data_IF_418371286778
#
_entry.id   IF_418371286778
#
_cell.length_a   1.000
_cell.length_b   1.000
_cell.length_c   1.000
_cell.angle_alpha   90.00
_cell.angle_beta   90.00
_cell.angle_gamma   90.00
#
_symmetry.space_group_name_H-M   'P 1'
#
loop_
_entity.id
_entity.type
_entity.pdbx_description
1 polymer ?
#
# COMPACT_ATOMS: atom_id res chain seq x y z
N UNK A 1 -14.31 -13.98 42.04
CA UNK A 1 -14.18 -14.62 40.79
C UNK A 1 -14.24 -14.23 39.91
N UNK A 2 -13.30 -13.10 39.84
CA UNK A 2 -13.29 -12.69 38.46
C UNK A 2 -11.81 -12.65 37.86
N UNK A 3 -10.75 -13.19 38.86
CA UNK A 3 -9.31 -13.70 38.82
C UNK A 3 -8.95 -14.98 38.31
N UNK A 4 -9.49 -15.91 38.35
CA UNK A 4 -9.42 -17.34 38.09
C UNK A 4 -9.98 -17.24 35.86
N UNK A 5 -11.11 -16.40 35.58
CA UNK A 5 -11.04 -16.01 34.36
C UNK A 5 -10.04 -15.42 33.33
N UNK A 6 -9.32 -14.41 33.94
CA UNK A 6 -8.51 -13.65 33.15
C UNK A 6 -7.43 -14.56 32.68
N UNK A 7 -6.82 -15.48 34.00
CA UNK A 7 -5.60 -16.60 33.77
C UNK A 7 -5.72 -17.50 32.97
N UNK A 8 -6.99 -18.26 32.20
CA UNK A 8 -7.14 -18.56 31.96
C UNK A 8 -7.72 -18.33 30.34
N UNK A 9 -8.13 -17.14 30.34
CA UNK A 9 -8.20 -16.54 28.90
C UNK A 9 -6.63 -16.63 28.79
N UNK A 10 -5.84 -15.68 29.47
CA UNK A 10 -4.48 -15.56 29.04
C UNK A 10 -4.00 -16.90 28.91
N UNK A 11 -4.13 -18.17 29.53
CA UNK A 11 -3.58 -19.52 29.46
C UNK A 11 -4.03 -19.42 27.86
N UNK A 12 -5.14 -19.57 27.57
CA UNK A 12 -6.03 -19.94 26.50
C UNK A 12 -5.52 -19.39 25.02
N UNK A 13 -5.01 -18.50 25.34
CA UNK A 13 -4.40 -17.31 23.98
C UNK A 13 -3.15 -17.47 23.80
N UNK A 14 -2.28 -17.63 25.07
CA UNK A 14 -1.02 -18.61 25.11
C UNK A 14 -0.58 -19.69 24.60
N UNK A 15 -1.77 -20.44 24.58
CA UNK A 15 -1.43 -22.07 23.62
C UNK A 15 -2.21 -21.69 22.46
N UNK A 16 -2.89 -20.97 22.02
CA UNK A 16 -3.66 -20.60 20.83
C UNK A 16 -2.40 -20.39 19.80
N UNK A 17 -1.98 -19.15 20.25
CA UNK A 17 -0.23 -18.97 19.19
C UNK A 17 0.80 -19.75 19.22
N UNK A 18 1.09 -20.78 20.23
CA UNK A 18 1.89 -22.01 20.17
C UNK A 18 1.39 -22.61 18.93
N UNK A 19 0.50 -22.95 19.45
CA UNK A 19 -0.12 -24.18 17.90
C UNK A 19 -0.12 -22.96 16.65
N UNK A 20 -0.40 -22.10 16.55
CA UNK A 20 -0.63 -21.25 15.72
C UNK A 20 1.08 -21.51 14.92
N UNK A 21 2.17 -20.76 16.06
CA UNK A 21 3.44 -20.61 15.58
C UNK A 21 4.24 -21.77 14.85
N UNK A 22 3.23 -23.58 15.39
CA UNK A 22 3.65 -24.63 14.86
C UNK A 22 3.12 -25.24 13.27
N UNK A 23 2.31 -24.59 13.54
CA UNK A 23 1.51 -24.22 11.88
C UNK A 23 2.18 -23.78 11.19
N UNK A 24 2.94 -22.67 11.45
CA UNK A 24 3.35 -21.41 10.42
C UNK A 24 4.67 -22.47 10.40
N UNK A 25 5.47 -23.10 10.93
CA UNK A 25 6.91 -24.29 11.12
C UNK A 25 6.66 -24.70 10.42
N UNK A 26 5.27 -26.07 10.55
CA UNK A 26 4.66 -26.78 9.36
C UNK A 26 4.81 -26.56 7.95
N UNK A 27 3.95 -25.09 7.86
CA UNK A 27 3.87 -24.80 6.00
C UNK A 27 5.43 -23.97 5.53
N UNK A 28 6.18 -23.38 6.76
CA UNK A 28 7.60 -23.38 6.33
C UNK A 28 8.27 -24.73 5.37
N UNK A 29 8.52 -25.66 6.21
CA UNK A 29 9.04 -26.89 6.30
C UNK A 29 8.60 -28.18 5.12
N UNK A 30 7.67 -27.77 4.38
CA UNK A 30 6.70 -28.48 3.65
C UNK A 30 6.96 -28.50 2.38
N UNK A 31 7.76 -27.37 2.16
CA UNK A 31 8.72 -27.32 0.58
C UNK A 31 9.71 -26.14 0.35
N UNK A 32 10.76 -25.88 -0.34
CA UNK A 32 11.27 -24.87 -0.92
C UNK A 32 11.42 -23.81 -1.18
N UNK A 33 9.69 -23.73 -1.58
CA UNK A 33 9.22 -22.49 -1.75
C UNK A 33 9.27 -21.21 -1.42
N UNK A 34 10.10 -20.12 -1.73
CA UNK A 34 10.55 -18.98 -1.16
C UNK A 34 8.90 -18.16 -0.79
N UNK A 35 9.08 -17.47 0.39
CA UNK A 35 8.43 -16.74 0.84
C UNK A 35 8.23 -15.32 0.55
N UNK A 36 7.13 -14.76 -0.23
CA UNK A 36 7.38 -13.29 -0.35
C UNK A 36 6.16 -12.61 0.70
N UNK A 37 6.32 -11.90 1.88
CA UNK A 37 5.36 -11.23 2.86
C UNK A 37 4.48 -10.07 2.42
N UNK A 38 3.73 -9.64 1.78
CA UNK A 38 3.70 -8.59 2.08
C UNK A 38 3.21 -7.47 2.94
N UNK A 39 3.70 -6.27 2.97
CA UNK A 39 4.43 -5.45 4.37
C UNK A 39 3.75 -3.84 4.03
N UNK A 40 2.51 -3.14 4.52
CA UNK A 40 2.55 -2.16 4.43
C UNK A 40 2.41 -1.12 5.55
N UNK A 41 3.41 -1.90 6.81
CA UNK A 41 3.27 -0.92 8.13
C UNK A 41 2.63 -0.93 8.85
N UNK A 42 1.46 -1.54 8.29
CA UNK A 42 0.06 -1.16 9.15
C UNK A 42 0.48 -2.68 10.21
N UNK A 43 -0.87 -2.43 11.56
CA UNK A 43 -1.29 -3.35 12.30
C UNK A 43 -1.45 -5.18 11.89
N UNK A 44 -1.47 -5.19 10.78
CA UNK A 44 -2.07 -6.92 10.22
C UNK A 44 -0.66 -7.19 9.54
N UNK A 45 -0.36 -6.52 8.59
CA UNK A 45 0.93 -6.75 7.90
C UNK A 45 2.46 -7.08 8.73
N UNK A 46 2.22 -6.26 10.08
CA UNK A 46 3.32 -6.03 11.17
C UNK A 46 2.94 -7.33 11.99
N UNK A 47 1.75 -7.67 12.16
CA UNK A 47 1.66 -9.20 13.27
C UNK A 47 1.95 -10.36 12.50
N UNK A 48 1.49 -10.13 11.51
CA UNK A 48 1.85 -11.46 10.50
C UNK A 48 3.00 -11.93 10.43
N UNK A 49 4.39 -10.12 10.05
CA UNK A 49 5.48 -10.77 10.07
C UNK A 49 6.00 -11.39 11.41
N UNK A 50 5.73 -10.43 12.75
CA UNK A 50 6.33 -11.09 13.74
C UNK A 50 5.96 -12.70 14.17
N UNK A 51 5.08 -12.88 13.64
CA UNK A 51 4.71 -14.04 13.93
C UNK A 51 5.47 -15.13 13.28
N UNK A 52 5.66 -14.74 12.18
CA UNK A 52 6.42 -15.67 10.85
C UNK A 52 7.87 -15.47 11.58
N UNK A 53 8.37 -14.26 11.72
CA UNK A 53 9.65 -13.86 12.29
C UNK A 53 9.96 -15.06 13.76
N UNK A 54 8.87 -15.14 14.48
CA UNK A 54 9.11 -15.69 16.16
C UNK A 54 9.13 -17.09 15.47
N UNK A 55 8.04 -17.82 14.77
CA UNK A 55 8.31 -18.61 13.93
C UNK A 55 9.43 -19.39 13.67
N UNK A 56 10.21 -18.94 12.62
CA UNK A 56 11.18 -19.26 11.59
C UNK A 56 12.47 -19.29 13.03
N UNK A 57 12.57 -18.45 13.87
CA UNK A 57 13.59 -17.92 14.42
C UNK A 57 13.38 -19.25 15.53
N UNK A 58 12.58 -20.03 16.01
CA UNK A 58 12.63 -20.75 16.49
C UNK A 58 13.11 -22.50 16.48
N UNK A 59 12.99 -22.33 14.66
CA UNK A 59 13.90 -23.39 14.01
C UNK A 59 15.26 -23.31 14.25
N UNK A 60 15.94 -24.45 13.86
CA UNK A 60 17.40 -24.78 14.19
C UNK A 60 18.15 -24.06 12.52
N UNK A 61 18.78 -23.42 12.70
CA UNK A 61 19.61 -22.54 11.57
C UNK A 61 19.93 -23.32 10.23
N UNK A 62 20.29 -24.59 10.28
CA UNK A 62 20.17 -25.36 9.27
C UNK A 62 19.04 -25.95 8.76
N UNK A 63 17.59 -24.91 9.40
CA UNK A 63 16.39 -25.44 8.72
C UNK A 63 16.14 -23.70 7.95
N UNK A 64 16.24 -22.81 8.42
CA UNK A 64 15.84 -22.12 7.88
C UNK A 64 16.43 -21.41 6.11
N UNK A 65 16.42 -22.59 5.13
CA UNK A 65 17.06 -22.22 4.37
C UNK A 65 16.20 -21.67 3.23
N UNK A 66 14.66 -21.36 3.27
CA UNK A 66 14.28 -20.68 2.22
C UNK A 66 14.15 -19.42 2.29
N UNK A 67 14.14 -18.70 0.98
CA UNK A 67 14.34 -17.22 1.04
C UNK A 67 12.84 -16.75 1.37
N UNK A 68 13.06 -15.80 2.51
CA UNK A 68 11.53 -14.86 2.79
C UNK A 68 11.89 -13.26 2.21
N UNK A 69 10.93 -13.13 1.42
CA UNK A 69 11.29 -11.61 1.15
C UNK A 69 10.00 -10.66 1.26
N UNK A 70 10.20 -9.67 2.26
CA UNK A 70 9.17 -8.69 2.80
C UNK A 70 9.31 -7.84 1.63
N UNK A 71 8.31 -7.75 1.33
CA UNK A 71 7.77 -6.31 0.09
C UNK A 71 6.66 -5.50 0.29
N UNK A 72 7.50 -4.51 0.36
CA UNK A 72 6.41 -3.17 0.87
C UNK A 72 6.33 -2.33 -0.90
N UNK A 73 5.16 -1.64 -1.23
CA UNK A 73 4.59 -1.24 -2.00
C UNK A 73 4.76 0.71 -1.79
N UNK A 74 5.71 0.67 -2.44
CA UNK A 74 5.96 2.94 -2.49
C UNK A 74 5.04 3.50 -3.88
N UNK A 75 4.00 4.04 -3.32
CA UNK A 75 3.52 4.82 -4.87
C UNK A 75 4.07 5.64 -5.54
N UNK A 76 5.18 6.03 -4.53
CA UNK A 76 5.94 7.46 -5.01
C UNK A 76 5.04 9.01 -4.74
N UNK A 77 3.78 8.41 -4.01
CA UNK A 77 2.95 9.67 -3.73
C UNK A 77 1.66 9.10 -2.09
N UNK A 78 3.11 8.70 -1.68
CA UNK A 78 2.49 8.55 0.18
C UNK A 78 2.84 9.62 0.91
N UNK A 79 2.92 10.05 1.90
CA UNK A 79 2.62 11.30 2.82
C UNK A 79 4.67 10.99 3.41
N UNK A 80 4.87 11.84 3.25
CA UNK A 80 6.60 11.72 3.75
C UNK A 80 6.90 10.85 4.92
N UNK A 81 5.87 11.41 6.28
CA UNK A 81 6.35 10.91 7.48
C UNK A 81 5.94 9.59 6.88
N UNK A 82 5.07 8.95 6.21
CA UNK A 82 4.82 7.37 6.37
C UNK A 82 6.26 6.76 5.31
N UNK A 83 6.54 7.28 4.23
CA UNK A 83 7.79 6.97 3.60
C UNK A 83 9.21 6.57 4.27
N UNK A 84 8.97 7.67 5.11
CA UNK A 84 10.18 7.51 6.58
C UNK A 84 9.88 6.37 7.39
N UNK A 85 9.05 5.93 7.88
CA UNK A 85 8.35 5.25 8.87
C UNK A 85 8.56 3.46 8.25
N UNK A 86 8.30 3.79 6.82
CA UNK A 86 8.54 2.52 5.78
C UNK A 86 10.45 1.94 5.60
N UNK A 87 10.95 2.88 5.44
CA UNK A 87 12.44 2.96 5.05
C UNK A 87 13.06 2.81 6.44
N UNK A 88 12.91 2.90 7.40
CA UNK A 88 13.61 2.96 8.93
C UNK A 88 13.02 1.79 9.14
N UNK A 89 12.24 0.86 8.91
CA UNK A 89 11.45 -0.29 9.62
C UNK A 89 12.05 -1.39 8.28
N UNK A 90 12.13 -0.74 7.09
CA UNK A 90 12.50 -2.04 6.25
C UNK A 90 14.26 -1.95 6.75
N UNK A 91 14.58 -0.93 6.68
CA UNK A 91 16.39 -1.02 7.50
C UNK A 91 16.24 -1.55 8.43
N UNK A 92 15.67 -1.69 9.73
CA UNK A 92 15.49 -2.45 10.59
C UNK A 92 15.27 -3.88 10.95
N UNK A 93 14.42 -3.73 9.85
CA UNK A 93 14.42 -5.49 9.89
C UNK A 93 15.13 -6.27 9.09
N UNK A 94 16.00 -5.64 8.01
CA UNK A 94 16.95 -6.46 7.18
C UNK A 94 18.35 -6.26 8.45
N UNK A 95 18.41 -5.32 9.00
CA UNK A 95 19.72 -5.34 10.20
C UNK A 95 19.40 -6.15 11.12
N UNK A 96 18.03 -6.39 11.76
CA UNK A 96 17.92 -7.08 12.66
C UNK A 96 17.96 -8.57 12.05
N UNK A 97 17.87 -9.08 10.59
CA UNK A 97 17.63 -10.06 9.79
C UNK A 97 19.43 -10.77 9.61
N UNK A 98 20.21 -10.00 9.62
CA UNK A 98 21.22 -10.11 9.58
C UNK A 98 22.37 -10.34 10.99
N UNK A 99 21.37 -9.94 11.82
CA UNK A 99 21.87 -10.25 13.26
C UNK A 99 21.69 -11.45 13.89
N UNK A 100 20.15 -12.05 13.72
CA UNK A 100 19.46 -13.18 14.04
C UNK A 100 19.96 -14.02 13.24
N UNK A 101 20.61 -14.20 11.99
CA UNK A 101 21.05 -15.31 11.19
C UNK A 101 19.44 -15.88 10.41
N UNK A 102 18.47 -14.56 10.08
CA UNK A 102 17.33 -15.01 9.18
C UNK A 102 17.15 -15.09 7.95
N UNK A 103 16.63 -15.77 7.17
CA UNK A 103 17.12 -15.53 5.57
C UNK A 103 15.85 -14.49 5.02
N UNK A 104 15.71 -13.35 5.67
CA UNK A 104 14.56 -12.34 5.46
C UNK A 104 15.60 -11.40 4.68
N UNK A 105 15.07 -10.53 3.70
CA UNK A 105 15.19 -9.62 2.72
C UNK A 105 14.37 -8.80 2.26
N UNK A 106 13.97 -7.50 3.42
CA UNK A 106 12.69 -6.37 3.11
C UNK A 106 13.35 -5.57 1.76
N UNK A 107 12.83 -5.56 1.10
CA UNK A 107 12.86 -3.97 0.22
C UNK A 107 11.67 -3.85 -0.18
N UNK A 108 11.37 -2.18 -0.76
CA UNK A 108 10.48 -1.52 -1.91
C UNK A 108 10.08 -2.16 -2.95
N UNK A 109 8.85 -2.02 -3.86
CA UNK A 109 8.93 -2.16 -5.12
C UNK A 109 7.93 -0.75 -5.39
N UNK A 110 8.65 -0.07 -6.44
CA UNK A 110 8.14 1.22 -7.01
C UNK A 110 7.22 0.93 -8.12
N UNK A 111 6.57 1.62 -8.84
CA UNK A 111 5.88 1.70 -10.31
C UNK A 111 7.19 2.28 -11.39
N UNK A 112 6.87 1.80 -12.53
CA UNK A 112 7.56 2.35 -14.07
C UNK A 112 7.25 3.98 -13.42
N UNK A 113 8.69 4.78 -14.19
CA UNK A 113 8.39 5.74 -13.92
C UNK A 113 7.28 6.58 -15.16
N UNK A 114 6.78 5.61 -16.30
CA UNK A 114 5.93 6.03 -17.64
C UNK A 114 4.84 5.46 -16.67
N UNK A 115 4.53 4.63 -15.55
CA UNK A 115 2.69 4.78 -15.23
C UNK A 115 3.13 4.77 -13.48
N UNK A 116 3.62 6.04 -12.89
CA UNK A 116 3.53 7.20 -11.68
C UNK A 116 2.57 7.68 -12.01
N UNK A 117 2.24 8.27 -10.92
CA UNK A 117 1.17 9.00 -10.52
C UNK A 117 0.47 10.68 -11.35
N UNK A 118 2.08 11.04 -11.05
CA UNK A 118 2.09 12.05 -11.76
C UNK A 118 2.27 12.14 -13.63
N UNK A 119 2.74 11.09 -13.92
CA UNK A 119 2.66 10.74 -15.33
C UNK A 119 1.63 10.12 -16.09
N UNK A 120 0.96 9.74 -15.46
CA UNK A 120 -0.19 9.51 -15.61
C UNK A 120 -0.99 10.79 -15.67
N UNK A 121 -1.83 11.68 -14.61
CA UNK A 121 -2.80 12.40 -13.92
C UNK A 121 -1.82 13.72 -15.09
N UNK A 122 -0.72 14.15 -14.88
CA UNK A 122 -0.42 15.44 -15.77
C UNK A 122 -0.03 15.35 -17.16
N UNK A 123 1.20 14.21 -17.27
CA UNK A 123 1.67 13.34 -18.57
C UNK A 123 0.43 13.38 -19.12
N UNK A 124 -0.50 12.38 -19.19
CA UNK A 124 -1.63 11.69 -20.14
C UNK A 124 -2.65 12.09 -19.65
N UNK A 125 -3.06 12.78 -19.05
CA UNK A 125 -4.24 13.98 -18.70
C UNK A 125 -5.18 12.82 -18.01
N UNK A 126 -5.27 11.77 -17.38
CA UNK A 126 -5.67 10.97 -16.32
C UNK A 126 -6.55 11.33 -15.14
N UNK A 127 -7.78 11.23 -15.45
CA UNK A 127 -8.59 11.94 -14.23
C UNK A 127 -8.10 11.58 -13.03
N UNK A 128 -8.33 12.52 -11.84
CA UNK A 128 -7.89 12.15 -10.07
C UNK A 128 -8.91 10.31 -9.72
N UNK A 129 -8.56 9.82 -9.20
CA UNK A 129 -8.66 8.53 -9.12
C UNK A 129 -10.12 8.54 -7.98
N UNK A 130 -11.49 8.03 -8.60
CA UNK A 130 -12.75 7.69 -8.44
C UNK A 130 -12.33 6.42 -7.78
N UNK A 131 -14.32 6.28 -6.97
CA UNK A 131 -14.26 4.91 -6.55
C UNK A 131 -14.42 3.94 -7.68
N UNK A 132 -15.10 4.56 -9.01
CA UNK A 132 -15.17 3.77 -10.22
C UNK A 132 -14.24 3.59 -11.27
N UNK A 133 -12.90 4.50 -10.74
CA UNK A 133 -11.90 4.60 -11.85
C UNK A 133 -10.70 4.48 -11.11
N UNK A 134 -10.67 3.31 -9.79
CA UNK A 134 -9.14 3.78 -9.66
C UNK A 134 -8.32 2.94 -10.83
N UNK A 135 -7.50 3.77 -11.34
CA UNK A 135 -6.02 2.81 -12.58
C UNK A 135 -5.06 3.02 -11.39
N UNK A 136 -5.02 4.69 -10.18
CA UNK A 136 -3.68 4.47 -9.39
C UNK A 136 -3.98 2.90 -8.66
N UNK A 137 -4.41 2.00 -7.94
CA UNK A 137 -4.64 0.85 -7.13
C UNK A 137 -3.54 -0.04 -8.31
N UNK A 138 -4.15 -0.54 -9.30
CA UNK A 138 -3.21 -1.39 -10.28
C UNK A 138 -2.00 -0.91 -10.74
N UNK A 139 -1.82 0.29 -11.34
CA UNK A 139 -0.50 0.92 -11.81
C UNK A 139 0.41 1.01 -10.56
N UNK A 140 0.37 1.43 -9.34
CA UNK A 140 1.46 1.95 -8.34
C UNK A 140 1.15 1.14 -7.42
N UNK A 141 0.57 -0.35 -7.22
CA UNK A 141 0.45 -1.77 -6.35
C UNK A 141 0.35 -2.79 -6.66
N UNK A 142 -0.73 -3.01 -7.56
CA UNK A 142 -0.62 -4.40 -8.33
C UNK A 142 0.65 -4.66 -9.25
N UNK A 143 0.44 -3.39 -10.44
CA UNK A 143 1.63 -4.03 -11.16
C UNK A 143 2.62 -3.94 -10.42
N UNK A 144 3.69 -3.45 -9.63
CA UNK A 144 5.31 -3.29 -8.96
C UNK A 144 5.24 -4.68 -8.32
N UNK A 145 4.20 -5.05 -7.87
CA UNK A 145 4.21 -6.02 -6.48
C UNK A 145 4.08 -7.23 -7.55
N UNK A 146 3.01 -7.50 -8.64
CA UNK A 146 2.98 -8.33 -9.56
C UNK A 146 4.47 -8.69 -10.34
N UNK A 147 5.10 -7.45 -10.91
CA UNK A 147 5.95 -7.72 -11.67
C UNK A 147 7.80 -8.14 -10.45
N UNK A 148 7.39 -8.02 -9.21
CA UNK A 148 8.61 -8.49 -8.63
C UNK A 148 7.93 -10.11 -8.00
N UNK A 149 6.79 -10.66 -8.13
CA UNK A 149 6.28 -12.44 -8.06
C UNK A 149 6.70 -12.81 -8.91
N UNK A 150 6.27 -12.74 -10.40
CA UNK A 150 6.67 -12.55 -11.54
C UNK A 150 8.26 -13.09 -11.89
N UNK A 151 9.15 -12.43 -11.49
CA UNK A 151 10.89 -12.75 -11.47
C UNK A 151 10.76 -13.42 -9.94
N UNK A 152 9.96 -13.75 -9.50
CA UNK A 152 10.27 -14.86 -8.34
C UNK A 152 10.20 -16.03 -8.53
N UNK A 153 8.75 -15.82 -9.35
CA UNK A 153 8.18 -17.25 -9.95
C UNK A 153 9.43 -17.73 -11.38
N UNK A 154 9.90 -16.71 -12.26
CA UNK A 154 10.99 -17.72 -12.83
C UNK A 154 12.01 -17.84 -12.52
N UNK A 155 12.56 -17.52 -11.63
CA UNK A 155 13.52 -17.77 -10.51
C UNK A 155 13.54 -19.25 -9.90
N UNK A 156 12.26 -19.38 -9.01
CA UNK A 156 12.32 -20.30 -7.90
C UNK A 156 11.41 -21.38 -8.48
N UNK A 157 10.57 -21.59 -9.73
CA UNK A 157 8.99 -21.75 -10.46
C UNK A 157 7.99 -21.32 -9.65
N UNK A 158 7.93 -21.38 -8.50
CA UNK A 158 6.64 -21.23 -7.61
C UNK A 158 7.10 -20.48 -6.36
N UNK A 159 6.07 -19.79 -5.68
CA UNK A 159 6.00 -19.23 -4.77
C UNK A 159 5.40 -18.88 -3.66
N UNK A 160 5.46 -18.83 -2.39
CA UNK A 160 4.24 -18.45 -1.46
C UNK A 160 3.96 -17.31 -0.98
N UNK A 161 3.20 -16.61 -1.35
CA UNK A 161 2.65 -15.40 -0.57
C UNK A 161 2.01 -15.29 0.55
N UNK A 162 2.60 -14.23 1.64
CA UNK A 162 2.09 -14.33 2.76
C UNK A 162 1.25 -13.14 3.09
N UNK A 163 0.34 -12.91 3.23
CA UNK A 163 -0.64 -11.90 3.52
C UNK A 163 -1.46 -11.61 4.79
N UNK A 164 -1.13 -10.84 5.36
CA UNK A 164 -1.98 -10.15 6.42
C UNK A 164 -3.42 -9.87 6.45
N UNK A 165 -4.00 -10.78 5.88
CA UNK A 165 -5.20 -10.53 5.70
C UNK A 165 -6.62 -11.05 6.79
N UNK A 166 -7.68 -10.72 7.29
CA UNK A 166 -8.20 -11.06 8.38
C UNK A 166 -9.77 -11.21 7.58
N UNK A 167 -10.00 -12.78 7.78
CA UNK A 167 -11.44 -12.57 7.27
C UNK A 167 -12.90 -11.94 7.64
N UNK A 168 -12.53 -11.57 8.90
CA UNK A 168 -13.70 -10.24 9.29
C UNK A 168 -13.45 -9.08 8.98
N UNK A 169 -12.39 -8.98 8.25
CA UNK A 169 -12.11 -7.19 7.38
C UNK A 169 -13.36 -7.30 6.61
N UNK A 170 -13.94 -8.27 5.93
CA UNK A 170 -14.88 -8.05 4.23
C UNK A 170 -15.30 -9.44 3.99
N UNK A 171 -16.84 -9.57 3.84
CA UNK A 171 -17.49 -10.80 3.31
C UNK A 171 -17.09 -11.22 2.30
N UNK A 172 -16.28 -10.43 1.19
CA UNK A 172 -15.87 -10.49 -0.44
C UNK A 172 -14.64 -10.92 -0.47
N UNK A 173 -13.79 -11.06 0.80
CA UNK A 173 -12.51 -11.24 1.35
C UNK A 173 -12.72 -12.72 1.26
N UNK A 174 -13.08 -12.48 2.25
CA UNK A 174 -13.99 -14.43 3.39
C UNK A 174 -14.23 -15.31 1.93
N UNK A 175 -15.10 -14.71 0.79
CA UNK A 175 -15.23 -15.38 -0.16
C UNK A 175 -14.60 -15.92 -1.22
N UNK A 176 -13.55 -14.98 -1.30
CA UNK A 176 -12.72 -15.12 -2.18
C UNK A 176 -11.42 -16.01 -1.96
N UNK A 177 -11.23 -15.72 -0.60
CA UNK A 177 -10.21 -16.86 -0.23
C UNK A 177 -11.26 -18.27 -0.08
N UNK A 178 -11.95 -18.51 -0.12
CA UNK A 178 -12.43 -19.75 0.09
C UNK A 178 -12.78 -20.28 -1.13
N UNK A 179 -12.53 -19.86 -2.11
CA UNK A 179 -12.82 -20.14 -3.71
C UNK A 179 -12.14 -21.01 -3.87
N UNK A 180 -10.58 -20.06 -3.72
CA UNK A 180 -8.90 -20.50 -3.92
C UNK A 180 -8.57 -21.64 -2.85
N UNK A 181 -8.82 -21.78 -2.11
CA UNK A 181 -8.18 -23.29 -1.18
C UNK A 181 -8.17 -24.11 -1.84
N UNK A 182 -7.06 -25.11 -1.26
CA UNK A 182 -6.63 -26.50 -1.92
C UNK A 182 -6.56 -27.12 -0.93
N UNK A 183 -7.41 -28.39 -1.17
CA UNK A 183 -8.09 -28.46 -0.20
C UNK A 183 -6.58 -29.78 0.43
N UNK A 184 -6.83 -29.76 1.87
CA UNK A 184 -5.53 -30.33 2.70
C UNK A 184 -4.61 -29.80 3.08
N UNK A 185 -4.35 -28.54 2.46
CA UNK A 185 -3.44 -27.72 2.26
C UNK A 185 -3.58 -26.19 3.54
N UNK A 186 -2.84 -25.83 4.02
CA UNK A 186 -2.90 -24.02 4.25
C UNK A 186 -2.67 -23.15 3.24
N UNK A 187 -2.48 -23.44 1.96
CA UNK A 187 -2.62 -22.89 0.98
C UNK A 187 -3.54 -22.61 -0.09
N UNK A 188 -4.06 -21.11 -0.48
CA UNK A 188 -4.81 -21.14 -1.49
C UNK A 188 -3.83 -20.44 -2.94
N UNK A 189 -4.78 -21.18 -3.81
CA UNK A 189 -3.69 -20.26 -5.37
C UNK A 189 -4.19 -18.83 -5.30
N UNK A 190 -3.42 -18.35 -5.56
CA UNK A 190 -3.37 -16.89 -6.16
C UNK A 190 -4.66 -16.32 -7.64
N UNK A 191 -5.40 -15.78 -7.34
CA UNK A 191 -6.23 -15.42 -8.36
C UNK A 191 -6.11 -15.27 -9.83
N UNK A 192 -4.58 -14.61 -10.15
CA UNK A 192 -4.40 -13.95 -11.44
C UNK A 192 -3.21 -14.63 -11.45
N UNK A 193 -2.11 -14.93 -10.67
CA UNK A 193 -0.50 -15.28 -10.86
C UNK A 193 -0.77 -16.89 -10.71
N UNK A 194 -0.16 -17.45 -12.15
CA UNK A 194 0.57 -18.87 -12.08
C UNK A 194 1.48 -19.08 -11.30
N UNK A 195 1.63 -20.14 -10.50
CA UNK A 195 2.94 -20.36 -9.43
C UNK A 195 2.94 -19.70 -8.48
N UNK A 196 2.13 -18.60 -8.03
CA UNK A 196 1.95 -17.91 -6.79
C UNK A 196 0.83 -18.35 -6.14
N UNK A 197 1.65 -19.23 -4.60
CA UNK A 197 0.04 -19.30 -3.84
C UNK A 197 0.39 -18.05 -2.87
N UNK A 198 -0.88 -18.63 -2.01
CA UNK A 198 -1.64 -17.29 -0.43
C UNK A 198 -1.42 -18.51 0.42
N UNK A 199 -0.65 -18.03 1.67
CA UNK A 199 -0.58 -18.10 2.75
C UNK A 199 -1.44 -17.12 4.20
N UNK A 200 -2.44 -17.05 4.50
CA UNK A 200 -3.37 -16.20 5.57
C UNK A 200 -2.68 -16.73 7.12
N UNK A 201 -1.80 -16.35 7.92
CA UNK A 201 -1.51 -16.77 8.60
C UNK A 201 -2.32 -16.16 10.22
N UNK A 202 -3.10 -14.86 9.57
CA UNK A 202 -3.36 -14.17 10.63
C UNK A 202 -5.08 -14.13 10.14
N UNK A 203 -5.67 -15.41 8.94
CA UNK A 203 -6.86 -15.16 8.83
C UNK A 203 -7.90 -15.04 9.80
N UNK A 204 -8.08 -15.65 10.68
CA UNK A 204 -8.88 -15.88 12.26
C UNK A 204 -8.96 -14.91 13.26
N UNK A 205 -8.15 -13.71 12.83
CA UNK A 205 -7.60 -12.96 14.02
C UNK A 205 -8.80 -11.66 13.84
N UNK A 206 -9.65 -11.44 15.20
CA UNK A 206 -10.04 -9.83 15.57
C UNK A 206 -9.09 -8.92 15.26
N UNK A 207 -9.34 -8.05 15.39
CA UNK A 207 -8.36 -6.87 15.18
C UNK A 207 -8.14 -6.71 16.88
N UNK A 208 -8.79 -6.76 17.97
CA UNK A 208 -8.73 -7.35 19.11
C UNK A 208 -7.15 -7.96 19.49
N UNK A 209 -7.20 -8.99 18.69
CA UNK A 209 -6.34 -10.39 18.52
C UNK A 209 -4.92 -9.80 18.30
N UNK A 210 -5.05 -8.89 17.15
CA UNK A 210 -3.81 -8.32 16.42
C UNK A 210 -3.24 -7.35 17.50
N UNK A 211 -3.54 -6.92 18.11
CA UNK A 211 -3.49 -5.55 19.00
C UNK A 211 -2.85 -5.97 20.07
N UNK A 212 -3.32 -7.12 20.69
CA UNK A 212 -2.97 -8.14 22.23
C UNK A 212 -1.81 -8.63 21.72
N UNK A 213 -1.76 -9.23 20.14
CA UNK A 213 -0.34 -9.88 20.07
C UNK A 213 0.69 -8.68 19.71
N UNK A 214 0.30 -7.63 19.40
CA UNK A 214 2.03 -6.33 19.08
C UNK A 214 1.73 -5.78 20.31
N UNK A 215 1.10 -5.95 21.16
CA UNK A 215 1.76 -4.93 22.95
C UNK A 215 1.96 -6.09 23.79
N UNK A 216 1.44 -7.10 23.49
CA UNK A 216 2.03 -8.07 24.16
C UNK A 216 3.90 -8.77 23.82
N UNK A 217 3.89 -8.50 22.78
CA UNK A 217 5.36 -8.94 22.07
C UNK A 217 6.24 -8.33 21.63
N UNK A 218 7.46 -8.11 21.66
CA UNK A 218 8.65 -7.40 21.79
C UNK A 218 8.52 -7.40 19.93
N UNK A 219 8.98 -6.32 18.90
CA UNK A 219 9.74 -6.36 17.75
C UNK A 219 10.15 -7.13 17.15
N UNK A 220 10.69 -7.64 16.72
CA UNK A 220 11.92 -8.92 16.58
C UNK A 220 13.08 -7.49 15.98
N UNK A 221 12.64 -6.80 15.24
CA UNK A 221 13.75 -5.35 14.83
C UNK A 221 14.08 -4.16 15.35
N UNK A 222 13.33 -4.37 17.05
CA UNK A 222 13.40 -3.65 18.00
C UNK A 222 12.50 -2.33 17.97
N UNK A 223 11.71 -2.08 16.40
CA UNK A 223 10.61 -1.01 16.80
C UNK A 223 9.32 -1.33 18.01
N UNK A 224 8.97 -0.33 18.77
CA UNK A 224 7.73 -0.63 19.22
C UNK A 224 6.53 0.02 18.61
N UNK A 225 5.87 -1.25 19.12
CA UNK A 225 5.07 -1.21 18.78
C UNK A 225 3.46 -0.30 19.00
N UNK A 226 3.82 0.25 20.14
CA UNK A 226 2.98 1.11 20.77
C UNK A 226 3.21 2.52 19.45
N UNK A 227 4.11 2.62 19.35
CA UNK A 227 4.21 3.72 17.88
C UNK A 227 3.20 3.49 17.19
N UNK A 228 3.33 2.44 16.34
CA UNK A 228 2.52 2.09 15.63
C UNK A 228 0.61 2.21 16.24
N UNK A 229 0.92 2.13 17.53
CA UNK A 229 -0.57 1.66 17.76
C UNK A 229 -0.90 3.52 17.92
N UNK A 230 0.08 4.62 18.41
CA UNK A 230 -0.13 5.86 18.51
C UNK A 230 -0.51 6.25 17.42
N UNK A 231 0.12 6.13 16.10
CA UNK A 231 -0.19 6.32 14.81
C UNK A 231 -1.61 6.08 14.21
N UNK A 232 -2.30 4.41 14.50
CA UNK A 232 -3.82 4.34 14.83
C UNK A 232 -4.50 5.51 15.20
N UNK A 233 -4.29 5.75 16.53
CA UNK A 233 -4.77 6.46 17.21
C UNK A 233 -5.16 8.01 16.76
N UNK A 234 -3.76 8.30 16.61
CA UNK A 234 -3.92 9.83 15.90
C UNK A 234 -4.47 9.85 14.27
N UNK A 235 -4.89 9.35 13.90
CA UNK A 235 -5.47 9.00 12.58
C UNK A 235 -6.75 8.49 12.38
N UNK A 236 -7.33 7.97 13.83
CA UNK A 236 -8.14 7.32 13.97
C UNK A 236 -8.88 6.19 12.68
N UNK A 237 -7.58 5.43 12.59
CA UNK A 237 -7.54 4.78 11.19
C UNK A 237 -7.79 3.16 11.25
N UNK A 238 -9.05 3.68 9.99
CA UNK A 238 -9.38 2.53 9.16
C UNK A 238 -8.05 1.92 8.32
N UNK A 239 -7.85 -0.12 7.99
CA UNK A 239 -7.24 -0.32 7.17
C UNK A 239 -6.78 -0.38 6.05
N UNK A 240 -5.48 -0.37 5.63
CA UNK A 240 -5.32 -0.70 4.39
C UNK A 240 -3.76 -1.83 3.89
N UNK A 241 -5.16 -2.73 3.48
CA UNK A 241 -3.96 -3.97 3.44
C UNK A 241 -3.27 -3.59 1.96
N UNK A 242 -2.08 -4.35 1.44
CA UNK A 242 -1.88 -4.92 0.19
C UNK A 242 -3.25 -5.25 -0.89
N UNK A 243 -3.02 -4.45 -2.05
CA UNK A 243 -4.67 -5.31 -2.66
C UNK A 243 -4.14 -6.05 -4.05
N UNK A 244 -4.42 -7.16 -3.59
CA UNK A 244 -4.33 -8.34 -4.16
C UNK A 244 -4.98 -8.43 -5.29
N UNK A 245 -6.51 -8.29 -5.63
CA UNK A 245 -7.51 -7.94 -6.83
C UNK A 245 -8.09 -6.81 -6.83
N UNK A 246 -8.40 -6.24 -8.12
CA UNK A 246 -9.33 -4.89 -8.37
C UNK A 246 -10.57 -4.75 -7.59
N UNK A 247 -11.16 -5.84 -7.51
CA UNK A 247 -12.73 -6.17 -6.83
C UNK A 247 -12.58 -5.61 -5.72
N UNK A 248 -11.27 -5.95 -4.62
CA UNK A 248 -11.46 -5.77 -3.60
C UNK A 248 -11.76 -4.19 -3.09
N UNK A 249 -12.76 -3.63 -2.43
CA UNK A 249 -12.84 -2.21 -1.72
C UNK A 249 -11.82 -2.26 -1.07
N UNK A 250 -10.55 -1.33 -1.20
CA UNK A 250 -9.58 -1.03 -0.20
C UNK A 250 -10.01 0.08 0.27
N UNK A 251 -9.82 -0.07 1.78
CA UNK A 251 -10.05 0.87 2.38
C UNK A 251 -11.19 1.59 3.10
N UNK A 252 -11.47 1.78 4.60
CA UNK A 252 -12.54 2.84 5.37
C UNK A 252 -11.68 4.16 5.01
N UNK A 253 -11.82 5.15 5.73
CA UNK A 253 -11.76 6.71 5.72
C UNK A 253 -10.84 6.91 6.56
N UNK A 254 -9.90 6.17 6.58
CA UNK A 254 -8.32 6.71 7.50
C UNK A 254 -7.55 6.08 6.88
N UNK A 255 -6.19 6.15 6.94
CA UNK A 255 -4.48 5.59 6.34
C UNK A 255 -3.50 6.18 6.39
N UNK A 256 -2.76 5.19 6.31
CA UNK A 256 -1.36 5.24 6.01
C UNK A 256 -1.61 4.62 4.65
N UNK A 257 -1.82 6.06 3.81
CA UNK A 257 -1.99 5.97 1.66
C UNK A 257 -1.63 6.97 1.45
N UNK A 258 -1.17 7.06 0.02
CA UNK A 258 -1.20 7.74 -0.89
C UNK A 258 -2.01 9.28 -0.46
N UNK A 259 -0.85 10.47 -0.04
CA UNK A 259 -1.86 11.93 0.41
C UNK A 259 -2.81 12.33 -1.16
N UNK A 260 -2.43 11.61 -1.52
CA UNK A 260 -2.98 12.07 -3.25
C UNK A 260 -4.70 11.66 -3.00
N UNK A 261 -4.91 10.62 -2.68
CA UNK A 261 -5.90 10.07 -2.68
C UNK A 261 -7.51 10.46 -2.38
N UNK A 262 -8.25 10.89 -3.60
CA UNK A 262 -9.55 10.95 -4.18
C UNK A 262 -10.70 10.50 -4.04
N UNK A 263 -9.97 9.14 -3.57
CA UNK A 263 -11.35 8.38 -3.57
C UNK A 263 -12.57 8.11 -2.04
N UNK A 264 -11.58 8.51 -1.19
CA UNK A 264 -12.27 9.02 -0.11
C UNK A 264 -12.37 10.59 0.35
N UNK A 265 -13.67 10.84 0.43
CA UNK A 265 -14.03 12.49 0.39
C UNK A 265 -13.25 13.49 1.02
N UNK A 266 -12.73 13.02 1.96
CA UNK A 266 -11.84 13.38 3.33
C UNK A 266 -10.81 12.45 3.50
N UNK A 267 -9.15 12.99 3.92
CA UNK A 267 -8.27 12.65 4.27
C UNK A 267 -7.99 12.84 5.81
N UNK A 268 -9.11 11.95 6.71
CA UNK A 268 -9.11 12.21 7.84
C UNK A 268 -7.23 12.05 8.54
N UNK A 269 -6.75 11.07 8.19
CA UNK A 269 -5.27 10.71 8.52
C UNK A 269 -4.33 12.24 8.18
N UNK A 270 -4.10 12.38 6.92
CA UNK A 270 -3.51 13.48 6.68
C UNK A 270 -3.84 15.13 7.36
N UNK A 271 -5.46 15.64 7.57
CA UNK A 271 -6.15 16.80 8.40
C UNK A 271 -5.64 16.52 9.96
N UNK A 272 -5.68 14.99 10.39
CA UNK A 272 -5.21 14.38 11.98
C UNK A 272 -3.58 15.12 11.91
N UNK A 273 -2.44 14.61 11.17
CA UNK A 273 -1.28 14.70 10.92
C UNK A 273 -0.92 16.80 11.43
N UNK A 274 -1.75 17.53 10.09
CA UNK A 274 -1.97 18.66 10.63
C UNK A 274 -2.13 19.03 11.72
N UNK A 275 -3.62 18.78 12.46
CA UNK A 275 -3.50 19.33 13.34
C UNK A 275 -3.16 18.97 14.52
N UNK A 276 -2.12 17.87 14.44
CA UNK A 276 -1.31 17.43 15.95
C UNK A 276 0.48 17.75 15.46
N UNK A 277 0.50 19.19 14.43
CA UNK A 277 1.40 19.96 14.06
C UNK A 277 2.66 19.83 13.61
N UNK A 278 1.94 18.84 12.61
CA UNK A 278 2.72 19.15 10.66
C UNK A 278 2.34 19.53 9.92
N UNK A 279 1.94 20.98 10.91
CA UNK A 279 1.68 21.97 9.47
C UNK A 279 2.17 22.09 8.26
N UNK A 280 3.24 21.55 8.18
CA UNK A 280 4.21 21.78 6.66
C UNK A 280 3.68 20.86 5.57
N UNK A 281 2.38 19.74 5.90
CA UNK A 281 1.69 19.31 5.25
C UNK A 281 0.54 19.44 4.89
N UNK A 282 0.21 20.89 4.96
CA UNK A 282 -0.98 21.87 4.63
C UNK A 282 -0.87 21.95 3.04
N UNK A 283 0.70 21.85 2.57
CA UNK A 283 0.27 22.33 1.17
C UNK A 283 -0.42 21.03 -0.03
N UNK A 284 0.11 19.52 0.49
CA UNK A 284 -0.10 18.38 0.26
C UNK A 284 -1.60 18.43 0.28
N UNK A 285 -2.78 18.92 1.45
CA UNK A 285 -3.57 18.66 1.75
C UNK A 285 -4.86 19.57 1.00
N UNK A 286 -4.40 20.90 0.33
CA UNK A 286 -4.79 21.69 -0.46
C UNK A 286 -4.64 21.19 -1.79
N UNK A 287 -3.68 20.57 -2.04
CA UNK A 287 -3.61 20.21 -3.52
C UNK A 287 -4.52 18.87 -4.11
N UNK A 288 -4.48 18.35 -3.06
CA UNK A 288 -5.34 16.90 -2.56
C UNK A 288 -6.79 17.41 -2.86
N UNK A 289 -7.45 18.35 -2.35
CA UNK A 289 -8.64 18.90 -1.73
C UNK A 289 -8.82 19.52 -3.59
N UNK A 290 -8.14 20.20 -4.07
CA UNK A 290 -7.92 20.68 -5.53
C UNK A 290 -8.63 19.42 -6.72
N UNK A 291 -7.88 18.46 -6.16
CA UNK A 291 -7.59 17.29 -7.22
C UNK A 291 -9.16 16.92 -6.78
N UNK A 292 -9.52 16.18 -5.78
CA UNK A 292 -10.87 16.22 -5.20
C UNK A 292 -12.06 16.63 -5.47
N UNK A 293 -11.55 18.73 -6.11
CA UNK A 293 -12.34 19.20 -6.80
C UNK A 293 -12.85 18.76 -7.78
N UNK A 294 -12.12 18.71 -8.38
CA UNK A 294 -11.93 17.96 -10.24
C UNK A 294 -13.07 16.96 -10.63
N UNK A 295 -13.11 16.49 -9.17
CA UNK A 295 -14.23 15.40 -9.24
C UNK A 295 -15.76 15.66 -9.27
N UNK A 296 -16.09 16.89 -8.68
CA UNK A 296 -17.59 17.29 -8.89
C UNK A 296 -18.99 17.23 -9.74
N UNK A 297 -19.48 16.36 -10.02
CA UNK A 297 -20.31 15.91 -11.24
C UNK A 297 -20.79 17.61 -11.92
N UNK A 298 -20.73 18.63 -11.11
CA UNK A 298 -21.51 20.21 -11.46
C UNK A 298 -20.17 20.64 -11.94
N UNK A 299 -18.31 20.22 -11.68
CA UNK A 299 -17.60 20.95 -11.99
C UNK A 299 -16.58 20.97 -12.99
N UNK A 300 -16.58 19.21 -13.33
CA UNK A 300 -15.40 18.28 -13.52
C UNK A 300 -15.51 18.59 -15.51
N UNK A 301 -16.43 19.19 -15.96
CA UNK A 301 -16.71 19.83 -17.28
C UNK A 301 -15.90 21.11 -17.29
N UNK A 302 -15.07 21.70 -16.70
CA UNK A 302 -14.10 22.60 -16.33
C UNK A 302 -12.84 22.33 -16.72
N UNK A 303 -12.44 20.77 -16.11
CA UNK A 303 -11.14 20.88 -15.79
C UNK A 303 -11.01 19.35 -17.11
N UNK A 304 -11.60 19.03 -17.66
CA UNK A 304 -11.71 18.05 -18.84
C UNK A 304 -12.13 17.79 -19.79
N UNK A 305 -11.67 17.59 -21.01
CA UNK A 305 -12.31 17.01 -22.04
C UNK A 305 -13.19 16.55 -22.42
N UNK A 306 -13.93 17.25 -23.47
CA UNK A 306 -15.39 16.43 -24.08
C UNK A 306 -15.29 15.27 -24.42
N UNK A 307 -14.05 15.16 -25.46
CA UNK A 307 -13.35 13.92 -25.88
C UNK A 307 -12.44 12.94 -25.22
N UNK A 308 -12.58 11.39 -25.48
CA UNK A 308 -11.57 10.52 -25.16
C UNK A 308 -10.33 10.67 -25.40
N UNK A 309 -9.25 10.53 -24.39
CA UNK A 309 -8.02 10.26 -25.43
C UNK A 309 -7.63 9.42 -27.00
N UNK A 310 -8.96 9.07 -27.47
CA UNK A 310 -8.82 8.31 -29.16
C UNK A 310 -10.05 9.20 -29.53
N UNK A 311 -9.77 10.20 -29.28
CA UNK A 311 -10.50 10.94 -29.83
C UNK A 311 -12.52 11.05 -29.95
N UNK A 312 -12.38 9.65 -29.10
CA UNK A 312 -14.05 9.45 -29.31
C UNK A 312 -14.91 10.18 -28.50
N UNK A 313 -16.26 10.41 -28.32
CA UNK A 313 -16.90 10.56 -27.73
C UNK A 313 -18.27 9.95 -26.92
N UNK A 314 -18.05 9.31 -25.42
CA UNK A 314 -18.77 8.36 -25.14
C UNK A 314 -20.07 8.84 -24.39
N UNK A 315 -21.18 8.14 -24.74
CA UNK A 315 -22.87 8.95 -23.32
C UNK A 315 -22.79 7.63 -22.37
N UNK A 316 -23.59 7.78 -21.90
CA UNK A 316 -24.30 7.35 -20.89
C UNK A 316 -25.53 7.31 -21.17
N UNK A 317 -25.93 6.06 -21.22
CA UNK A 317 -27.41 5.59 -21.30
C UNK A 317 -28.48 6.28 -22.32
N UNK A 318 -29.05 7.26 -22.10
CA UNK A 318 -29.76 8.13 -22.38
C UNK A 318 -29.03 9.39 -23.98
N UNK A 319 -28.11 8.97 -24.15
CA UNK A 319 -27.33 9.47 -25.38
C UNK A 319 -27.10 11.02 -24.95
N UNK A 320 -27.46 11.65 -23.61
CA UNK A 320 -27.36 13.23 -22.65
C UNK A 320 -26.51 13.33 -22.29
N UNK A 321 -26.07 12.33 -21.47
CA UNK A 321 -24.97 12.83 -21.04
C UNK A 321 -23.67 12.09 -20.86
N UNK A 322 -22.40 12.94 -21.62
CA UNK A 322 -21.22 12.12 -22.39
C UNK A 322 -19.98 12.24 -20.63
N UNK A 323 -19.36 11.32 -20.82
CA UNK A 323 -18.56 10.69 -20.36
C UNK A 323 -17.30 11.84 -20.19
N UNK A 324 -17.03 12.25 -19.51
CA UNK A 324 -15.67 13.41 -19.95
C UNK A 324 -14.11 12.68 -20.08
N UNK A 325 -13.68 13.76 -21.38
CA UNK A 325 -12.27 12.51 -21.53
C UNK A 325 -10.97 12.83 -20.06
N UNK A 326 -9.75 12.79 -20.89
CA UNK A 326 -8.76 13.28 -19.94
C UNK A 326 -8.80 15.06 -19.25
N UNK A 327 -7.96 15.11 -18.69
CA UNK A 327 -7.57 16.65 -18.01
C UNK A 327 -7.01 17.60 -19.11
N UNK A 328 -7.35 18.27 -19.43
CA UNK A 328 -7.56 19.48 -20.28
C UNK A 328 -6.48 20.09 -20.42
N UNK A 329 -5.03 20.41 -21.42
CA UNK A 329 -4.13 20.49 -21.44
C UNK A 329 -3.54 21.52 -21.15
N UNK A 330 -4.23 23.12 -20.71
CA UNK A 330 -4.09 24.02 -19.62
C UNK A 330 -4.09 23.51 -18.34
N UNK A 331 -4.80 22.97 -18.14
CA UNK A 331 -5.07 22.13 -16.28
C UNK A 331 -3.88 21.56 -16.35
N UNK A 332 -3.70 20.62 -17.08
CA UNK A 332 -2.06 19.89 -16.54
C UNK A 332 -0.87 20.75 -16.43
N UNK A 333 -0.75 21.53 -16.92
CA UNK A 333 0.19 22.62 -16.77
C UNK A 333 0.22 23.28 -15.32
N UNK A 334 -1.12 23.91 -15.21
CA UNK A 334 -1.49 24.58 -13.99
C UNK A 334 -1.21 23.27 -12.85
N UNK A 335 -1.60 22.63 -13.00
CA UNK A 335 -1.61 21.22 -12.02
C UNK A 335 -0.04 20.90 -11.87
N UNK A 336 0.80 20.74 -12.47
CA UNK A 336 2.40 20.80 -12.29
C UNK A 336 2.87 22.09 -11.54
N UNK A 337 2.36 23.14 -12.21
CA UNK A 337 3.47 24.79 -11.65
C UNK A 337 2.65 24.47 -10.00
N UNK A 338 1.52 24.13 -9.50
CA UNK A 338 1.12 24.02 -8.14
C UNK A 338 1.86 22.96 -7.35
N UNK A 339 1.64 21.81 -8.22
CA UNK A 339 2.61 20.34 -7.60
C UNK A 339 4.29 21.23 -7.09
N UNK A 340 4.87 21.46 -8.18
CA UNK A 340 6.11 22.43 -8.32
C UNK A 340 6.09 23.58 -6.82
N UNK A 341 5.28 24.59 -6.74
CA UNK A 341 4.92 25.14 -5.42
C UNK A 341 4.85 24.14 -4.06
N UNK A 342 3.45 23.32 -4.37
CA UNK A 342 3.23 22.69 -2.83
C UNK A 342 4.77 22.08 -2.58
N UNK A 343 5.51 21.48 -3.31
CA UNK A 343 7.09 20.87 -3.07
C UNK A 343 7.92 22.01 -2.41
N UNK A 344 8.18 23.08 -3.17
CA UNK A 344 8.77 23.93 -2.53
C UNK A 344 8.25 24.94 -1.03
N UNK A 345 6.97 24.63 -1.02
CA UNK A 345 6.44 25.17 0.18
C UNK A 345 6.56 24.33 1.77
N UNK A 346 6.38 22.86 1.54
CA UNK A 346 6.70 21.53 2.00
C UNK A 346 8.15 21.94 2.41
N UNK A 347 9.12 21.47 1.40
CA UNK A 347 10.48 21.65 1.73
C UNK A 347 10.96 22.55 2.63
N UNK A 348 10.13 24.52 2.45
CA UNK A 348 10.57 25.59 3.24
C UNK A 348 10.59 25.38 4.62
N UNK A 349 9.17 24.57 5.24
CA UNK A 349 8.51 24.37 6.49
C UNK A 349 9.12 23.13 6.75
N UNK A 350 9.37 22.26 6.24
CA UNK A 350 9.72 20.83 6.70
C UNK A 350 10.89 20.92 7.93
N UNK A 351 10.80 19.92 8.62
CA UNK A 351 11.72 19.69 9.79
C UNK A 351 12.84 19.01 8.97
N UNK A 352 13.85 19.64 9.92
CA UNK A 352 15.63 19.21 9.33
C UNK A 352 15.67 17.42 9.28
N UNK A 353 15.92 16.94 7.60
CA UNK A 353 15.76 15.65 7.58
C UNK A 353 14.58 15.12 6.54
N UNK A 354 13.68 16.16 6.99
CA UNK A 354 12.12 15.64 6.12
C UNK A 354 11.60 16.47 5.24
N UNK A 355 12.58 16.50 3.84
CA UNK A 355 12.81 16.98 2.75
C UNK A 355 12.36 16.16 1.99
N UNK A 356 11.49 16.38 0.83
CA UNK A 356 10.67 15.43 -0.14
C UNK A 356 10.98 15.87 -1.09
N UNK A 357 10.82 14.89 -2.19
CA UNK A 357 10.70 15.32 -3.92
C UNK A 357 9.17 14.43 -3.94
N UNK A 358 8.57 15.48 -4.11
CA UNK A 358 6.64 15.03 -4.82
C UNK A 358 6.60 14.79 -6.32
N UNK A 359 8.08 15.24 -6.80
CA UNK A 359 7.73 14.50 -8.10
C UNK A 359 9.08 14.19 -8.31
N UNK A 360 9.56 13.15 -9.24
CA UNK A 360 10.99 12.76 -9.39
C UNK A 360 10.96 13.46 -11.25
N UNK A 361 12.19 13.67 -11.14
CA UNK A 361 13.05 14.38 -12.53
C UNK A 361 13.08 13.96 -13.24
N UNK A 362 12.62 11.98 -13.63
CA UNK A 362 12.81 11.51 -14.27
C UNK A 362 11.10 11.40 -14.54
N UNK A 363 10.05 11.25 -13.56
CA UNK A 363 9.00 11.97 -14.22
C UNK A 363 8.55 13.57 -14.73
N UNK A 364 9.19 14.46 -14.67
CA UNK A 364 9.02 15.42 -15.27
C UNK A 364 9.26 15.35 -16.43
N UNK A 365 10.87 14.43 -16.79
CA UNK A 365 11.63 14.33 -17.99
C UNK A 365 10.40 13.33 -19.07
N UNK A 366 9.50 12.70 -18.51
CA UNK A 366 8.52 11.86 -18.90
C UNK A 366 7.54 12.19 -19.68
N UNK A 367 6.79 13.38 -18.82
CA UNK A 367 5.76 14.38 -18.47
C UNK A 367 6.19 14.88 -19.82
N UNK A 368 7.08 15.49 -19.97
CA UNK A 368 8.00 16.78 -20.85
C UNK A 368 8.06 15.52 -22.26
N UNK A 369 8.90 14.31 -22.36
CA UNK A 369 8.30 13.89 -23.73
C UNK A 369 6.95 13.42 -23.89
N UNK A 370 6.03 13.55 -23.10
CA UNK A 370 4.28 12.92 -23.21
C UNK A 370 3.91 13.98 -24.14
N UNK A 371 3.95 15.26 -23.85
CA UNK A 371 3.36 16.07 -24.09
C UNK A 371 3.99 16.89 -24.82
N UNK A 372 5.16 16.93 -25.71
CA UNK A 372 6.20 16.87 -26.75
C UNK A 372 4.95 15.93 -28.28
N UNK A 373 5.63 14.71 -28.03
CA UNK A 373 4.61 14.03 -28.68
C UNK A 373 2.99 14.03 -29.08
N UNK A 374 2.03 14.10 -27.67
CA UNK A 374 1.16 13.75 -28.24
C UNK A 374 0.35 15.46 -28.07
N UNK A 375 0.79 16.93 -27.71
CA UNK A 375 0.56 17.86 -27.82
C UNK A 375 0.99 19.05 -28.59
N UNK A 376 2.41 18.88 -29.13
CA UNK A 376 2.86 19.62 -29.92
C UNK A 376 3.42 20.07 -29.11
N UNK A 377 3.82 20.46 -27.57
CA UNK A 377 4.68 21.21 -26.88
C UNK A 377 5.47 20.92 -26.40
N UNK A 378 6.71 22.06 -27.55
CA UNK A 378 8.02 22.40 -27.78
C UNK A 378 8.64 23.01 -26.74
N UNK A 379 7.70 24.11 -26.20
CA UNK A 379 8.37 24.87 -24.75
C UNK A 379 8.70 24.76 -23.77
N UNK A 380 9.82 25.02 -23.32
CA UNK A 380 9.99 25.04 -21.47
C UNK A 380 9.23 25.68 -20.88
N UNK A 381 7.80 25.10 -20.69
CA UNK A 381 7.08 25.74 -20.09
C UNK A 381 7.38 25.79 -18.23
N UNK A 382 8.40 25.50 -17.92
CA UNK A 382 9.29 25.31 -16.74
C UNK A 382 10.73 26.09 -16.59
N UNK A 383 10.13 27.22 -17.00
CA UNK A 383 11.53 27.99 -16.08
C UNK A 383 11.34 28.63 -14.98
#
# INVERSE_FOLDING_TARGET
MTSNNETDQTKRAALDLVVLQEHIRAVYAADDRPWVIGYSGGKDSTCALQLIWSAIRALPEEARRKPIFVLSSDTLVETPVIVNYIDETLAAINAAAADQNMPITAQKVVPEISDSFWVNLIGRGYPAPSKRFRWCTERLKIDPANAFIKNRVAEYGEVVMILGVRSSESATRAQVMSLHKIDGTALSRHSTLPGAFVFTPIETFSVDDVWAFLLQNQSPWESDNRDLLAMYRNAQAGECPLVVDKQTESCGNSRFGCWVCTVVTKDKAMEALVENGEDWLEPLLDLRDELAETQNPERKREFRDFRRRDGSVTFVGDAETSIPGPYLFKYRKELLRKLLEAQQQVNANAPPGEKTDLIQIEELREIRRIWRSEQGDWGDAVS
#
